data_IF_134370181802
#
_entry.id   IF_134370181802
#
_cell.length_a   1.000
_cell.length_b   1.000
_cell.length_c   1.000
_cell.angle_alpha   90.00
_cell.angle_beta   90.00
_cell.angle_gamma   90.00
#
_symmetry.space_group_name_H-M   'P 1'
#
loop_
_entity.id
_entity.type
_entity.pdbx_description
1 polymer ?
#
# COMPACT_ATOMS: atom_id res chain seq x y z
N UNK A 1 -7.78 5.54 -5.56
CA UNK A 1 -8.40 3.91 -5.70
C UNK A 1 -9.39 3.99 -4.39
N UNK A 2 -10.15 2.81 -4.39
CA UNK A 2 -10.47 3.01 -3.03
C UNK A 2 -9.52 1.71 -1.91
N UNK A 3 -9.90 1.91 -1.05
CA UNK A 3 -9.00 0.73 -0.05
C UNK A 3 -8.82 -0.65 -0.51
N UNK A 4 -10.12 -1.25 -1.12
CA UNK A 4 -10.30 -2.18 -1.29
C UNK A 4 -9.61 -2.82 -2.73
N UNK A 5 -9.24 -1.58 -3.29
CA UNK A 5 -8.32 -1.92 -4.64
C UNK A 5 -6.89 -1.66 -4.47
N UNK A 6 -6.71 -0.92 -3.65
CA UNK A 6 -5.10 -0.99 -3.00
C UNK A 6 -4.45 -2.32 -2.49
N UNK A 7 -5.79 -2.69 -1.51
CA UNK A 7 -5.47 -4.06 -0.76
C UNK A 7 -4.73 -4.99 -2.35
N UNK A 8 -5.70 -5.19 -2.73
CA UNK A 8 -5.81 -5.82 -4.41
C UNK A 8 -4.56 -5.69 -5.14
N UNK A 9 -3.85 -4.13 -5.30
CA UNK A 9 -2.87 -4.43 -6.30
C UNK A 9 -1.46 -4.66 -5.22
N UNK A 10 -1.78 -4.18 -4.17
CA UNK A 10 -0.60 -4.74 -3.62
C UNK A 10 -0.63 -5.77 -3.19
N UNK A 11 -2.04 -7.14 -2.70
CA UNK A 11 -1.72 -8.18 -3.17
C UNK A 11 -1.27 -8.93 -4.33
N UNK A 12 -1.49 -8.36 -5.51
CA UNK A 12 -1.41 -8.53 -6.64
C UNK A 12 -0.04 -8.57 -7.13
N UNK A 13 0.96 -7.84 -6.14
CA UNK A 13 2.17 -7.17 -6.66
C UNK A 13 3.01 -8.44 -5.43
N UNK A 14 2.48 -8.78 -4.70
CA UNK A 14 2.90 -9.92 -3.43
C UNK A 14 3.22 -9.57 -2.41
N UNK A 15 2.70 -8.26 -1.71
CA UNK A 15 3.25 -7.22 -0.86
C UNK A 15 1.95 -7.82 0.58
N UNK A 16 2.02 -7.23 1.32
CA UNK A 16 1.40 -7.05 2.36
C UNK A 16 1.58 -6.13 2.88
N UNK A 17 0.27 -5.13 3.57
CA UNK A 17 0.24 -3.88 4.20
C UNK A 17 1.32 -4.16 5.29
N UNK A 18 1.68 -5.28 5.77
CA UNK A 18 2.44 -4.84 6.94
C UNK A 18 4.05 -5.03 6.23
N UNK A 19 4.22 -5.84 5.38
CA UNK A 19 5.33 -5.29 4.47
C UNK A 19 5.96 -4.05 4.00
N UNK A 20 4.63 -3.41 3.67
CA UNK A 20 4.52 -2.46 2.63
C UNK A 20 5.38 -0.58 3.95
N UNK A 21 4.62 -0.97 5.17
CA UNK A 21 4.49 -0.48 6.46
C UNK A 21 5.78 -0.63 7.23
N UNK A 22 6.45 -1.99 6.80
CA UNK A 22 7.95 -1.86 7.73
C UNK A 22 8.94 -1.32 6.94
N UNK A 23 8.71 -1.36 5.49
CA UNK A 23 9.28 -1.07 4.58
C UNK A 23 9.30 0.27 4.94
N UNK A 24 8.52 0.93 4.85
CA UNK A 24 8.12 2.68 5.19
C UNK A 24 8.27 3.26 6.27
N UNK A 25 9.21 2.42 7.29
CA UNK A 25 9.30 2.12 8.71
C UNK A 25 7.77 3.01 9.28
N UNK A 26 6.89 2.66 9.29
CA UNK A 26 5.50 2.58 9.96
C UNK A 26 4.91 1.61 10.21
N UNK A 27 4.06 1.94 11.14
CA UNK A 27 2.97 0.74 11.78
C UNK A 27 1.67 -0.25 11.03
N UNK A 28 1.23 -0.94 11.06
CA UNK A 28 0.01 -1.59 10.48
C UNK A 28 -1.03 -0.66 10.27
N UNK A 29 -1.32 0.14 11.92
CA UNK A 29 -2.29 1.03 12.07
C UNK A 29 -1.86 2.24 10.97
N UNK A 30 -1.10 2.59 10.94
CA UNK A 30 -1.15 4.08 11.00
C UNK A 30 -1.56 3.56 8.70
N UNK A 31 -0.86 2.04 8.24
CA UNK A 31 -0.91 2.03 6.82
C UNK A 31 -2.85 1.50 6.98
N UNK A 32 -3.45 1.15 7.65
CA UNK A 32 -4.77 1.14 7.57
C UNK A 32 -6.03 2.40 7.97
N UNK A 33 -4.86 3.48 8.71
CA UNK A 33 -5.53 4.47 8.49
C UNK A 33 -5.33 5.27 7.31
N UNK A 34 -4.23 4.99 6.64
CA UNK A 34 -4.18 5.78 5.31
C UNK A 34 -4.65 5.34 4.65
N UNK A 35 -4.90 3.87 4.42
CA UNK A 35 -5.96 2.79 3.25
C UNK A 35 -7.68 3.40 3.20
N UNK A 36 -8.58 4.10 4.89
CA UNK A 36 -9.38 4.01 5.24
C UNK A 36 -9.51 5.22 5.10
N UNK A 37 -8.69 6.10 4.98
CA UNK A 37 -8.95 7.60 5.09
C UNK A 37 -9.52 7.92 3.47
N UNK A 38 -10.61 8.62 3.38
CA UNK A 38 -11.15 8.97 2.26
C UNK A 38 -10.29 9.98 1.77
N UNK A 39 -9.79 10.45 2.54
CA UNK A 39 -9.12 11.97 1.80
C UNK A 39 -8.05 11.70 1.34
N UNK A 40 -7.63 10.38 1.02
CA UNK A 40 -6.13 10.22 0.95
C UNK A 40 -5.64 11.01 -0.33
N UNK A 41 -4.33 11.50 -0.13
CA UNK A 41 -3.67 12.11 -0.91
C UNK A 41 -3.16 11.48 -2.01
N UNK A 42 -3.69 11.54 -3.35
CA UNK A 42 -3.23 11.16 -4.81
C UNK A 42 -1.75 10.28 -4.92
N UNK A 43 -0.11 10.81 -4.09
CA UNK A 43 1.16 10.88 -3.78
C UNK A 43 1.05 9.45 -3.91
N UNK A 44 0.04 9.02 -2.82
CA UNK A 44 -0.07 7.73 -2.24
C UNK A 44 -0.28 6.79 -2.85
N UNK A 45 -1.23 6.84 -3.76
CA UNK A 45 -1.39 5.83 -4.69
C UNK A 45 -0.50 5.92 -6.06
N UNK A 46 0.47 6.40 -6.06
CA UNK A 46 1.68 6.48 -7.06
C UNK A 46 2.80 6.43 -5.90
N UNK A 47 2.95 5.84 -4.47
CA UNK A 47 3.68 5.34 -3.74
C UNK A 47 3.51 3.77 -3.95
N UNK A 48 1.83 2.90 -3.75
CA UNK A 48 2.18 2.03 -4.07
C UNK A 48 1.99 1.30 -5.85
N UNK A 49 2.37 2.32 -6.55
CA UNK A 49 2.38 1.92 -8.18
C UNK A 49 3.70 2.04 -7.83
N UNK A 50 4.58 2.27 -7.60
CA UNK A 50 6.04 2.64 -7.27
C UNK A 50 6.43 1.49 -6.69
N UNK A 51 5.69 0.52 -5.44
CA UNK A 51 6.40 -0.61 -4.98
C UNK A 51 6.50 -1.80 -6.35
N UNK A 52 7.83 -1.97 -6.20
CA UNK A 52 8.30 -3.15 -7.13
C UNK A 52 7.63 -4.47 -7.31
N UNK A 53 6.73 -5.06 -7.92
CA UNK A 53 6.31 -6.74 -7.68
C UNK A 53 7.50 -7.85 -7.52
N UNK A 54 7.58 -8.38 -6.23
CA UNK A 54 7.96 -8.96 -5.63
C UNK A 54 8.26 -10.43 -6.74
N UNK A 55 7.58 -10.02 -8.11
CA UNK A 55 8.08 -11.31 -9.05
C UNK A 55 8.57 -10.93 -10.05
N UNK A 56 9.61 -10.40 -9.73
CA UNK A 56 10.13 -9.97 -10.70
C UNK A 56 12.22 -9.80 -10.33
N UNK A 57 12.25 -11.32 -9.88
CA UNK A 57 13.84 -11.97 -9.90
C UNK A 57 14.17 -12.90 -10.77
#
# INVERSE_FOLDING_TARGET
MDSVAIKKLIASKGWTLKEIAQRWNRSEGWMSKVINDSERPRYWDDAFNGLISKKNE
#
